data_IF_326575209479
#
_entry.id   IF_326575209479
#
_cell.length_a   1.000
_cell.length_b   1.000
_cell.length_c   1.000
_cell.angle_alpha   90.00
_cell.angle_beta   90.00
_cell.angle_gamma   90.00
#
_symmetry.space_group_name_H-M   'P 1'
#
loop_
_entity.id
_entity.type
_entity.pdbx_description
1 polymer ?
#
# COMPACT_ATOMS: atom_id res chain seq x y z
N UNK A 1 -12.78 -18.84 -21.70
CA UNK A 1 -12.73 -17.27 -20.86
C UNK A 1 -12.92 -17.39 -19.48
N UNK A 2 -11.52 -17.49 -19.19
CA UNK A 2 -11.83 -17.99 -17.53
C UNK A 2 -11.81 -16.96 -16.53
N UNK A 3 -12.71 -16.65 -15.84
CA UNK A 3 -12.57 -15.45 -14.87
C UNK A 3 -10.93 -15.64 -14.37
N UNK A 4 -10.96 -14.01 -14.52
CA UNK A 4 -8.99 -13.92 -13.46
C UNK A 4 -9.56 -14.55 -12.48
N UNK A 5 -8.65 -15.35 -11.76
CA UNK A 5 -8.41 -15.48 -10.87
C UNK A 5 -7.66 -14.10 -10.18
N UNK A 6 -8.00 -13.14 -9.23
CA UNK A 6 -7.52 -12.23 -8.59
C UNK A 6 -6.53 -12.49 -7.82
N UNK A 7 -5.13 -13.25 -8.35
CA UNK A 7 -4.36 -13.72 -7.43
C UNK A 7 -3.35 -12.93 -6.70
N UNK A 8 -4.19 -13.08 -5.07
CA UNK A 8 -3.68 -11.80 -3.74
C UNK A 8 -2.31 -12.51 -3.92
N UNK A 9 -1.26 -11.95 -4.35
CA UNK A 9 -0.15 -12.05 -3.99
C UNK A 9 0.49 -11.46 -2.97
N UNK A 10 1.56 -12.01 -2.42
CA UNK A 10 1.91 -10.69 -1.45
C UNK A 10 2.96 -11.55 -0.18
N UNK A 11 4.28 -11.39 0.12
CA UNK A 11 5.04 -12.21 0.80
C UNK A 11 5.14 -11.57 2.16
N UNK A 12 5.51 -12.78 3.24
CA UNK A 12 5.62 -12.00 4.85
C UNK A 12 6.79 -12.99 5.14
N UNK A 13 7.65 -11.90 5.78
CA UNK A 13 8.74 -12.04 6.46
C UNK A 13 8.71 -11.62 8.10
N UNK A 14 9.27 -12.27 8.71
CA UNK A 14 9.66 -11.96 10.13
C UNK A 14 10.88 -11.36 10.53
N UNK A 15 11.15 -10.32 11.02
CA UNK A 15 12.05 -10.01 11.61
C UNK A 15 12.09 -9.63 13.58
N UNK A 16 13.23 -9.73 13.81
CA UNK A 16 12.92 -9.30 15.20
C UNK A 16 11.91 -8.41 15.79
N UNK A 17 10.46 -8.58 16.04
CA UNK A 17 9.85 -8.28 16.39
C UNK A 17 8.48 -7.30 15.86
N UNK A 18 8.99 -7.46 14.19
CA UNK A 18 8.07 -6.91 13.56
C UNK A 18 8.20 -7.58 12.08
N UNK A 19 6.70 -7.75 11.37
CA UNK A 19 6.68 -8.48 9.90
C UNK A 19 7.03 -7.51 9.30
N UNK A 20 7.82 -8.01 8.18
CA UNK A 20 7.86 -7.36 6.54
C UNK A 20 6.40 -8.18 5.45
N UNK A 21 5.97 -7.30 5.36
CA UNK A 21 5.10 -7.48 4.28
C UNK A 21 5.54 -6.57 2.88
N UNK A 22 5.47 -7.65 2.02
CA UNK A 22 5.84 -7.18 0.05
C UNK A 22 4.63 -7.74 -0.27
N UNK A 23 3.88 -6.40 -1.06
CA UNK A 23 2.73 -6.61 -2.63
C UNK A 23 3.38 -6.05 -3.67
N UNK A 24 3.17 -6.71 -4.48
CA UNK A 24 3.21 -6.44 -5.64
C UNK A 24 2.45 -6.54 -6.71
N UNK A 25 2.29 -5.60 -7.68
CA UNK A 25 1.39 -4.86 -8.67
C UNK A 25 2.36 -4.67 -10.35
N UNK A 26 1.59 -5.58 -11.12
CA UNK A 26 2.63 -4.97 -12.76
C UNK A 26 1.19 -4.27 -13.21
N UNK A 27 1.76 -2.80 -13.43
CA UNK A 27 0.41 -1.96 -14.07
C UNK A 27 1.01 -1.55 -15.60
N UNK A 28 -0.04 -1.90 -16.27
CA UNK A 28 0.17 -1.10 -17.69
C UNK A 28 0.38 0.23 -18.08
N UNK A 29 0.91 1.25 -17.09
CA UNK A 29 1.03 3.00 -16.71
C UNK A 29 2.63 2.88 -16.96
N UNK A 30 3.04 3.61 -17.34
CA UNK A 30 4.09 4.68 -17.25
C UNK A 30 4.64 5.11 -15.61
N UNK A 31 5.80 5.13 -15.26
CA UNK A 31 6.27 4.98 -13.69
C UNK A 31 6.08 6.42 -13.48
N UNK A 32 6.09 7.19 -14.44
CA UNK A 32 5.65 8.77 -14.32
C UNK A 32 4.03 8.88 -13.93
N UNK A 33 3.19 8.33 -14.54
CA UNK A 33 1.70 8.46 -14.55
C UNK A 33 1.49 7.33 -12.55
N UNK A 34 2.08 6.23 -12.64
CA UNK A 34 2.32 5.54 -10.86
C UNK A 34 3.12 6.73 -9.90
N UNK A 35 3.93 7.35 -10.17
CA UNK A 35 4.51 8.16 -9.19
C UNK A 35 2.94 9.01 -9.02
N UNK A 36 2.58 9.80 -10.02
CA UNK A 36 1.75 10.82 -9.62
C UNK A 36 0.52 10.63 -8.71
N UNK A 37 0.68 9.87 -9.14
CA UNK A 37 -0.87 8.75 -7.76
C UNK A 37 -0.56 8.54 -6.43
N UNK A 38 0.79 8.55 -6.18
CA UNK A 38 1.20 7.97 -4.89
C UNK A 38 1.60 9.78 -4.33
N UNK A 39 1.42 10.60 -5.19
CA UNK A 39 2.32 12.04 -4.57
C UNK A 39 1.83 13.27 -4.92
N UNK A 40 0.43 13.38 -5.28
CA UNK A 40 -0.52 13.98 -6.36
C UNK A 40 -1.81 14.21 -5.47
N UNK A 41 -1.97 15.12 -4.66
CA UNK A 41 -3.29 15.05 -3.69
C UNK A 41 -4.81 14.95 -4.32
N UNK A 42 -4.82 15.25 -5.51
CA UNK A 42 -6.29 15.17 -6.25
C UNK A 42 -6.18 13.50 -6.88
N UNK A 43 -4.96 12.78 -6.90
CA UNK A 43 -4.77 11.54 -7.01
C UNK A 43 -5.00 10.23 -6.26
N UNK A 44 -4.37 10.93 -4.77
CA UNK A 44 -4.55 10.39 -3.58
C UNK A 44 -5.99 10.05 -2.95
N UNK A 45 -6.28 11.22 -3.21
CA UNK A 45 -7.81 11.18 -2.85
C UNK A 45 -9.29 10.36 -3.40
N UNK A 46 -8.53 10.03 -4.97
CA UNK A 46 -9.33 8.92 -5.78
C UNK A 46 -9.34 7.57 -5.35
N UNK A 47 -8.09 6.70 -4.56
CA UNK A 47 -8.01 5.39 -4.18
C UNK A 47 -7.75 5.25 -2.88
N UNK A 48 -6.83 5.97 -2.46
CA UNK A 48 -6.55 5.94 -0.56
C UNK A 48 -7.12 6.62 0.37
N UNK A 49 -7.08 8.17 0.47
CA UNK A 49 -7.89 9.28 1.14
C UNK A 49 -7.26 10.42 0.62
N UNK A 50 -8.61 11.42 0.95
CA UNK A 50 -7.94 12.65 1.27
C UNK A 50 -6.83 13.55 1.96
N UNK A 51 -6.18 13.91 1.49
CA UNK A 51 -4.98 14.83 2.08
C UNK A 51 -4.33 15.52 1.09
N UNK A 52 -2.63 15.95 1.95
CA UNK A 52 -1.98 16.17 1.02
C UNK A 52 0.00 15.18 1.12
N UNK A 53 0.76 15.06 0.25
CA UNK A 53 1.92 14.68 0.43
C UNK A 53 3.17 15.48 -0.50
N UNK A 54 3.81 16.04 0.56
CA UNK A 54 5.36 16.79 -0.25
C UNK A 54 6.12 16.16 -0.74
N UNK A 55 6.56 15.66 -2.36
CA UNK A 55 7.04 14.79 -2.76
C UNK A 55 8.59 14.67 -3.16
N UNK A 56 9.20 15.16 -1.51
CA UNK A 56 10.76 15.45 -1.04
C UNK A 56 11.18 14.76 0.09
N UNK A 57 12.16 14.44 0.60
CA UNK A 57 12.82 14.03 1.68
C UNK A 57 12.48 15.11 2.71
N UNK A 58 12.26 14.86 4.11
CA UNK A 58 11.67 16.27 4.98
C UNK A 58 10.34 16.61 4.62
N UNK A 59 9.54 15.85 3.08
CA UNK A 59 8.25 16.47 3.29
C UNK A 59 7.04 15.90 3.91
N UNK A 60 6.10 16.66 4.37
CA UNK A 60 5.16 16.41 4.92
C UNK A 60 4.19 15.04 4.65
N UNK A 61 3.30 14.06 5.50
CA UNK A 61 2.00 13.59 4.66
C UNK A 61 1.13 13.88 5.60
N UNK A 62 -0.18 13.79 5.08
CA UNK A 62 -1.24 13.98 5.60
C UNK A 62 -2.32 13.71 5.27
N UNK A 63 -2.93 12.62 5.63
CA UNK A 63 -4.17 11.81 4.56
C UNK A 63 -4.98 11.69 6.15
N UNK A 64 -6.35 12.16 5.71
CA UNK A 64 -7.80 12.17 6.18
C UNK A 64 -8.53 11.07 5.94
N UNK A 65 -8.65 9.49 7.12
CA UNK A 65 -9.73 8.87 6.61
C UNK A 65 -10.66 9.30 7.56
N UNK A 66 -10.91 10.12 7.90
CA UNK A 66 -12.39 11.01 8.36
C UNK A 66 -12.74 9.48 9.77
N UNK A 67 -14.08 9.65 9.18
CA UNK A 67 -14.67 8.37 10.42
C UNK A 67 -14.18 6.97 10.12
N UNK A 68 -13.29 6.71 9.11
CA UNK A 68 -13.30 5.02 8.47
C UNK A 68 -11.77 4.70 8.95
N UNK A 69 -10.83 5.22 9.67
CA UNK A 69 -9.89 5.37 10.57
C UNK A 69 -8.52 6.09 11.10
N UNK A 70 -7.51 5.88 11.32
CA UNK A 70 -6.40 7.00 12.28
C UNK A 70 -6.26 8.25 10.99
N UNK A 71 -6.39 9.31 11.33
CA UNK A 71 -5.42 10.11 10.25
C UNK A 71 -4.24 9.79 10.00
N UNK A 72 -3.31 9.97 9.30
CA UNK A 72 -1.60 9.88 9.42
C UNK A 72 -0.98 11.49 9.31
N UNK A 73 -0.04 11.56 9.23
CA UNK A 73 0.63 12.82 9.84
C UNK A 73 2.55 12.28 10.22
N UNK A 74 3.40 12.49 9.09
CA UNK A 74 4.12 12.35 9.40
C UNK A 74 4.86 12.57 8.16
N UNK A 75 6.31 12.41 8.46
CA UNK A 75 7.20 12.92 7.53
C UNK A 75 8.09 11.67 6.30
N UNK A 76 8.01 12.07 5.09
CA UNK A 76 8.81 10.98 4.26
C UNK A 76 10.17 11.01 4.63
N UNK A 77 10.53 9.79 4.71
CA UNK A 77 12.02 9.52 5.23
C UNK A 77 12.88 9.04 3.64
N UNK A 78 12.34 9.35 2.76
CA UNK A 78 12.75 8.33 1.46
C UNK A 78 12.50 9.05 0.52
N UNK A 79 12.82 9.96 -0.64
CA UNK A 79 12.02 10.69 -2.16
C UNK A 79 13.18 10.40 -3.02
N UNK A 80 12.58 9.61 -3.64
CA UNK A 80 13.64 9.36 -4.84
C UNK A 80 12.11 9.60 -6.50
N UNK A 81 12.06 10.54 -7.12
CA UNK A 81 11.01 10.83 -7.81
C UNK A 81 11.24 9.50 -9.04
N UNK A 82 10.28 9.20 -9.15
CA UNK A 82 9.74 8.06 -10.08
C UNK A 82 10.32 6.63 -9.67
N UNK A 83 10.90 6.47 -8.23
CA UNK A 83 10.92 4.94 -8.33
C UNK A 83 11.07 4.77 -6.67
N UNK A 84 10.84 5.95 -5.91
CA UNK A 84 11.19 5.83 -4.35
C UNK A 84 10.31 6.51 -3.74
N UNK A 85 9.62 6.14 -2.82
CA UNK A 85 8.70 6.90 -1.66
C UNK A 85 8.94 6.47 -0.68
N UNK A 86 9.16 6.69 0.69
CA UNK A 86 8.86 6.23 1.90
C UNK A 86 8.51 7.09 3.19
N UNK A 87 7.59 6.37 4.31
CA UNK A 87 7.13 7.64 4.98
C UNK A 87 6.75 6.43 6.00
N UNK A 88 6.56 7.07 7.21
CA UNK A 88 5.37 5.77 8.17
C UNK A 88 3.62 5.85 8.18
N UNK A 89 3.21 5.02 8.22
CA UNK A 89 1.75 4.99 8.10
C UNK A 89 1.31 5.38 9.49
N UNK A 90 1.76 6.15 10.34
CA UNK A 90 1.19 6.40 11.57
C UNK A 90 1.23 7.98 11.77
N UNK A 91 0.72 8.02 12.88
CA UNK A 91 0.66 9.48 13.50
C UNK A 91 0.35 9.92 15.20
N UNK A 92 0.99 11.47 15.37
CA UNK A 92 1.19 11.55 17.02
C UNK A 92 2.56 10.15 17.37
N UNK A 93 1.86 9.78 19.25
CA UNK A 93 2.79 9.17 19.66
C UNK A 93 2.50 7.26 19.28
N UNK A 94 2.03 7.22 17.92
CA UNK A 94 1.62 5.90 17.67
C UNK A 94 2.84 5.39 17.16
N UNK A 95 3.25 3.94 17.27
CA UNK A 95 4.47 3.17 16.93
C UNK A 95 4.66 3.29 15.46
N UNK A 96 5.82 3.81 14.91
CA UNK A 96 6.24 3.58 13.73
C UNK A 96 5.71 2.31 12.89
N UNK A 97 5.02 2.90 11.57
CA UNK A 97 4.70 1.49 10.43
C UNK A 97 5.19 1.88 9.35
N UNK A 98 6.69 1.76 9.15
CA UNK A 98 7.32 2.50 7.85
C UNK A 98 6.58 1.70 6.80
N UNK A 99 6.32 2.31 5.92
CA UNK A 99 6.14 2.11 4.47
C UNK A 99 7.01 2.39 3.37
N UNK A 100 7.40 1.56 2.16
CA UNK A 100 8.11 2.12 1.22
C UNK A 100 7.55 1.48 -0.33
N UNK A 101 7.23 2.77 -1.25
CA UNK A 101 6.44 2.12 -2.41
C UNK A 101 8.33 2.40 -3.27
N UNK A 102 8.50 1.20 -3.99
CA UNK A 102 9.57 0.95 -5.08
C UNK A 102 8.34 1.45 -6.97
N UNK A 103 8.96 1.96 -7.54
CA UNK A 103 8.42 1.68 -9.08
C UNK A 103 9.89 1.29 -9.71
N UNK A 104 9.54 0.20 -10.62
CA UNK A 104 10.25 -0.18 -11.14
C UNK A 104 9.63 -0.51 -13.00
N UNK A 105 10.71 0.17 -13.91
CA UNK A 105 10.29 0.15 -15.37
C UNK A 105 10.20 -1.06 -15.54
N UNK A 106 9.30 -1.99 -16.09
CA UNK A 106 9.31 -2.92 -16.88
C UNK A 106 9.05 -3.11 -18.16
N UNK A 107 9.82 -2.83 -18.96
CA UNK A 107 9.65 -2.34 -20.43
C UNK A 107 8.14 -1.21 -20.40
N UNK A 108 6.92 -1.21 -21.15
CA UNK A 108 6.46 -0.38 -21.36
C UNK A 108 5.36 -0.29 -20.00
N UNK A 109 5.38 -1.34 -18.73
CA UNK A 109 4.87 -1.47 -17.53
C UNK A 109 5.69 -0.84 -16.86
N UNK A 110 4.78 -1.02 -15.47
CA UNK A 110 5.46 -0.68 -14.04
C UNK A 110 5.05 -1.54 -13.44
N UNK A 111 6.17 -1.89 -12.71
CA UNK A 111 5.85 -2.79 -11.25
C UNK A 111 5.92 -2.13 -10.18
N UNK A 112 5.13 -1.72 -9.55
CA UNK A 112 4.97 -1.46 -7.92
C UNK A 112 5.06 -2.52 -6.76
N UNK A 113 6.01 -1.78 -6.25
CA UNK A 113 6.35 -2.84 -4.97
C UNK A 113 5.57 -1.70 -3.68
N UNK A 114 5.13 -2.73 -2.67
CA UNK A 114 4.62 -1.98 -1.46
C UNK A 114 5.24 -3.00 -0.22
N UNK A 115 6.39 -2.35 0.37
CA UNK A 115 6.50 -3.17 1.22
C UNK A 115 6.35 -2.55 3.14
N UNK A 116 5.89 -2.59 3.38
CA UNK A 116 5.03 -2.53 4.95
C UNK A 116 6.07 -3.08 6.28
N UNK A 117 6.16 -2.49 7.40
CA UNK A 117 7.09 -3.05 8.36
C UNK A 117 5.91 -2.24 9.20
N UNK A 118 5.42 -4.00 9.94
CA UNK A 118 4.20 -3.67 11.23
C UNK A 118 5.04 -4.27 12.20
N UNK A 119 4.24 -4.25 13.59
CA UNK A 119 4.70 -4.91 14.69
C UNK A 119 4.28 -6.25 14.56
N UNK A 120 4.32 -7.16 15.08
CA UNK A 120 4.59 -8.68 15.21
C UNK A 120 3.12 -8.66 16.11
N UNK A 121 1.84 -8.14 15.47
CA UNK A 121 0.39 -8.45 15.90
C UNK A 121 -0.62 -8.40 15.40
N UNK A 122 -1.73 -9.34 15.86
CA UNK A 122 -2.79 -9.42 14.76
C UNK A 122 -3.41 -8.61 14.30
N UNK A 123 -3.26 -7.00 13.52
CA UNK A 123 -3.64 -6.34 12.78
C UNK A 123 -2.32 -6.45 11.53
N UNK A 124 -1.54 -7.72 11.11
CA UNK A 124 -0.72 -7.54 10.06
C UNK A 124 -1.88 -8.48 9.36
N UNK A 125 -2.89 -9.26 9.37
CA UNK A 125 -3.53 -9.54 8.04
C UNK A 125 -4.42 -8.37 7.65
N UNK A 126 -5.08 -7.64 8.55
CA UNK A 126 -5.81 -6.58 8.44
C UNK A 126 -5.25 -5.57 7.64
N UNK A 127 -3.81 -5.28 7.94
CA UNK A 127 -3.32 -4.67 7.38
C UNK A 127 -2.92 -4.93 5.55
N UNK A 128 -2.41 -5.93 5.60
CA UNK A 128 -2.43 -6.49 4.20
C UNK A 128 -3.31 -6.48 3.16
N UNK A 129 -4.30 -7.00 4.24
CA UNK A 129 -5.69 -7.15 3.18
C UNK A 129 -6.22 -5.64 2.63
N UNK A 130 -6.01 -4.76 3.85
CA UNK A 130 -6.78 -3.41 3.38
C UNK A 130 -5.52 -2.61 2.36
N UNK A 131 -4.47 -2.97 2.35
CA UNK A 131 -3.50 -2.46 1.49
C UNK A 131 -3.60 -3.23 -0.34
N UNK A 132 -4.16 -4.48 -0.06
CA UNK A 132 -4.68 -5.29 -1.46
C UNK A 132 -5.95 -4.51 -1.85
N UNK A 133 -6.77 -4.40 -0.74
CA UNK A 133 -8.36 -3.81 -1.79
C UNK A 133 -7.60 -2.19 -1.85
N UNK A 134 -6.97 -1.37 -1.30
CA UNK A 134 -6.15 -0.03 -1.83
C UNK A 134 -5.66 -0.21 -3.50
N UNK A 135 -4.78 -1.36 -3.54
CA UNK A 135 -4.06 -1.21 -4.82
C UNK A 135 -5.28 -1.43 -6.07
N UNK A 136 -6.13 -2.41 -5.46
CA UNK A 136 -7.27 -2.52 -6.81
C UNK A 136 -8.13 -0.86 -7.29
N UNK A 137 -8.32 -0.34 -5.77
CA UNK A 137 -8.52 1.05 -6.42
C UNK A 137 -7.74 1.67 -7.31
N UNK A 138 -6.52 1.76 -6.69
CA UNK A 138 -5.50 2.41 -7.43
C UNK A 138 -5.22 1.95 -8.94
N UNK A 139 -5.82 0.54 -9.29
CA UNK A 139 -5.41 0.17 -10.80
C UNK A 139 -6.45 0.58 -11.22
N UNK A 140 -7.81 0.74 -10.87
CA UNK A 140 -9.27 1.67 -11.17
C UNK A 140 -8.84 2.83 -11.63
N UNK A 141 -8.26 3.38 -10.54
CA UNK A 141 -8.22 4.60 -10.55
C UNK A 141 -7.34 5.28 -12.02
N UNK A 142 -6.22 4.33 -11.86
CA UNK A 142 -5.28 4.55 -13.23
C UNK A 142 -6.07 4.50 -14.32
N UNK A 143 -6.79 3.39 -14.45
CA UNK A 143 -7.98 3.89 -15.93
C UNK A 143 -8.91 4.65 -15.53
N UNK A 144 -9.25 5.70 -14.59
CA UNK A 144 -10.13 6.72 -14.48
C UNK A 144 -11.27 6.07 -13.91
N UNK A 145 -11.05 5.10 -13.63
CA UNK A 145 -12.79 4.63 -13.21
C UNK A 145 -12.20 4.31 -11.39
N UNK A 146 -13.58 5.40 -11.05
CA UNK A 146 -13.62 5.07 -9.51
C UNK A 146 -14.66 4.23 -8.99
N UNK A 147 -14.10 3.03 -8.23
CA UNK A 147 -14.87 2.02 -7.33
C UNK A 147 -15.15 2.58 -5.79
N UNK A 148 -15.97 1.55 -5.57
CA UNK A 148 -15.89 1.86 -3.73
C UNK A 148 -15.06 0.50 -3.32
N UNK A 149 -14.54 0.46 -1.81
CA UNK A 149 -13.73 -0.08 -1.32
C UNK A 149 -14.13 -1.34 -1.44
N UNK A 150 -13.18 -2.34 -2.71
CA UNK A 150 -14.07 -3.93 -2.57
C UNK A 150 -13.91 -4.66 -1.41
N UNK A 151 -14.83 -5.05 -0.59
CA UNK A 151 -15.09 -5.31 0.81
C UNK A 151 -15.14 -7.01 1.12
N UNK A 152 -15.47 -7.66 -0.63
CA UNK A 152 -15.13 -8.93 -0.87
C UNK A 152 -13.77 -9.23 -1.10
N UNK A 153 -12.99 -8.45 -1.70
CA UNK A 153 -11.66 -9.06 -2.09
C UNK A 153 -10.84 -8.72 -0.56
N UNK A 154 -11.27 -7.20 0.13
CA UNK A 154 -10.57 -7.04 1.31
C UNK A 154 -10.73 -8.37 2.23
N UNK A 155 -12.23 -9.29 2.26
CA UNK A 155 -12.76 -10.39 3.35
C UNK A 155 -11.41 -11.73 2.76
N UNK A 156 -11.59 -11.50 1.45
CA UNK A 156 -10.41 -12.96 1.08
C UNK A 156 -9.12 -12.48 1.20
N UNK A 157 -8.49 -11.27 0.76
CA UNK A 157 -7.10 -11.05 1.61
C UNK A 157 -6.75 -11.59 2.78
N UNK A 158 -7.94 -10.86 3.80
CA UNK A 158 -7.70 -10.71 4.58
C UNK A 158 -7.62 -13.06 5.23
N UNK A 159 -8.30 -13.64 4.97
CA UNK A 159 -8.22 -14.85 5.27
C UNK A 159 -6.95 -15.25 4.59
N UNK A 160 -6.64 -15.22 3.72
CA UNK A 160 -4.92 -15.59 2.76
C UNK A 160 -3.80 -15.54 3.86
N UNK A 161 -3.90 -13.92 4.20
CA UNK A 161 -2.30 -13.75 5.32
C UNK A 161 -2.92 -14.03 6.08
N UNK A 162 -3.86 -14.47 6.74
CA UNK A 162 -4.32 -15.01 8.54
C UNK A 162 -3.91 -16.57 7.48
N UNK A 163 -4.11 -17.50 6.91
CA UNK A 163 -3.37 -18.33 7.10
C UNK A 163 -2.04 -18.64 6.34
N UNK A 164 -1.31 -17.96 5.43
CA UNK A 164 -0.09 -17.19 5.54
C UNK A 164 0.67 -16.88 6.98
N UNK A 165 0.14 -15.94 7.12
CA UNK A 165 0.67 -15.98 8.77
C UNK A 165 1.16 -17.07 9.88
N UNK A 166 -0.04 -17.86 9.91
CA UNK A 166 0.03 -19.64 10.56
C UNK A 166 1.13 -20.19 10.06
N UNK A 167 0.96 -20.43 9.04
CA UNK A 167 1.87 -21.15 8.23
C UNK A 167 3.49 -20.73 8.48
N UNK A 168 3.96 -19.61 8.43
CA UNK A 168 5.00 -19.29 8.66
C UNK A 168 5.36 -18.98 9.86
N UNK A 169 4.62 -19.05 10.77
CA UNK A 169 5.17 -19.21 12.58
C UNK A 169 5.00 -20.72 12.58
N UNK A 170 4.06 -21.37 11.98
CA UNK A 170 4.82 -23.08 12.30
C UNK A 170 6.32 -23.49 11.13
N UNK A 171 6.74 -23.00 10.63
CA UNK A 171 7.89 -23.27 9.95
C UNK A 171 9.12 -22.91 10.53
#
# INVERSE_FOLDING_TARGET
MSADEEFIDGQIRFETGRVLVHLERLLDHPPEAVWNMLTDSVHLANWLAAGSLEAREGGRVQLDFGNSGMPIDCTITACRPHRLLSYSWSSGDAPERPLTWEILREGVCTRLCLTLSLPDDEVVPIACAGWDAHLEMLMAALEGISIHFPAARFRAARSHFEKLLKEKMAA
#
